data_IF_652708249748
#
_entry.id   IF_652708249748
#
_cell.length_a   1.000
_cell.length_b   1.000
_cell.length_c   1.000
_cell.angle_alpha   90.00
_cell.angle_beta   90.00
_cell.angle_gamma   90.00
#
_symmetry.space_group_name_H-M   'P 1'
#
loop_
_entity.id
_entity.type
_entity.pdbx_description
1 polymer ?
#
# COMPACT_ATOMS: atom_id res chain seq x y z
N UNK A 1 -1.82 8.41 -8.88
CA UNK A 1 -2.33 9.94 -8.88
C UNK A 1 -1.15 10.65 -10.43
N UNK A 2 -1.91 11.33 -11.06
CA UNK A 2 -1.91 11.54 -12.63
C UNK A 2 -1.30 13.05 -12.08
N UNK A 3 -0.48 13.30 -12.00
CA UNK A 3 0.00 14.65 -11.81
C UNK A 3 -0.35 16.09 -13.00
N UNK A 4 -0.51 15.07 -14.41
CA UNK A 4 -1.09 16.10 -15.25
C UNK A 4 -1.95 16.26 -15.49
N UNK A 5 -3.29 15.51 -14.37
CA UNK A 5 -4.55 15.15 -14.52
C UNK A 5 -5.52 15.75 -13.38
N UNK A 6 -3.87 16.16 -12.35
CA UNK A 6 -4.22 16.33 -10.91
C UNK A 6 -5.82 15.55 -10.42
N UNK A 7 -5.57 14.43 -10.62
CA UNK A 7 -6.68 13.31 -10.24
C UNK A 7 -5.61 12.23 -9.56
N UNK A 8 -6.44 11.15 -8.86
CA UNK A 8 -6.43 9.76 -9.02
C UNK A 8 -6.83 9.34 -10.10
N UNK A 9 -6.07 8.05 -10.35
CA UNK A 9 -6.44 7.17 -12.16
C UNK A 9 -6.45 5.61 -11.30
N UNK A 10 -5.69 5.10 -10.14
CA UNK A 10 -6.23 3.61 -9.70
C UNK A 10 -6.07 4.23 -8.47
N UNK A 11 -7.62 3.80 -7.90
CA UNK A 11 -7.67 2.96 -6.38
C UNK A 11 -8.01 1.99 -6.29
N UNK A 12 -6.98 0.64 -6.31
CA UNK A 12 -7.29 -0.55 -6.51
C UNK A 12 -6.64 -1.27 -5.55
N UNK A 13 -7.07 -2.19 -4.94
CA UNK A 13 -6.44 -3.21 -3.97
C UNK A 13 -4.97 -3.86 -4.26
N UNK A 14 -3.78 -4.11 -3.48
CA UNK A 14 -2.75 -5.15 -4.14
C UNK A 14 -2.45 -6.18 -3.83
N UNK A 15 -3.56 -6.28 -4.76
CA UNK A 15 -3.83 -7.83 -5.16
C UNK A 15 -3.63 -8.93 -6.50
N UNK A 16 -2.78 -9.66 -6.50
CA UNK A 16 -2.93 -10.11 -8.14
C UNK A 16 -3.01 -11.41 -8.23
N UNK A 17 -3.56 -12.19 -9.18
CA UNK A 17 -3.79 -13.60 -9.21
C UNK A 17 -2.73 -14.34 -10.74
N UNK A 18 -2.09 -15.05 -9.91
CA UNK A 18 -1.21 -15.58 -10.94
C UNK A 18 -1.55 -16.91 -11.14
N UNK A 19 -0.46 -17.14 -12.70
CA UNK A 19 -1.05 -18.54 -13.14
C UNK A 19 -0.04 -19.24 -12.87
N UNK A 20 -0.03 -20.86 -12.59
CA UNK A 20 1.27 -21.63 -12.24
C UNK A 20 2.40 -21.87 -12.00
N UNK A 21 3.71 -22.38 -12.13
CA UNK A 21 4.86 -21.74 -11.52
C UNK A 21 5.04 -20.55 -11.98
N UNK A 22 5.18 -20.59 -13.03
CA UNK A 22 5.80 -18.87 -14.21
C UNK A 22 5.31 -17.77 -13.79
N UNK A 23 4.42 -17.60 -12.59
CA UNK A 23 3.83 -16.21 -11.91
C UNK A 23 3.41 -15.76 -12.90
N UNK A 24 3.10 -16.19 -14.34
CA UNK A 24 2.47 -14.87 -14.98
C UNK A 24 1.26 -14.31 -14.25
N UNK A 25 1.25 -12.84 -13.96
CA UNK A 25 -0.70 -11.71 -13.46
C UNK A 25 -0.90 -11.89 -14.48
N UNK A 26 -2.22 -12.95 -14.36
CA UNK A 26 -3.49 -12.72 -15.09
C UNK A 26 -4.50 -11.57 -14.47
N UNK A 27 -5.23 -11.27 -13.35
CA UNK A 27 -5.74 -10.24 -12.94
C UNK A 27 -5.01 -9.65 -11.59
N UNK A 28 -4.90 -8.36 -11.32
CA UNK A 28 -4.56 -7.46 -10.71
C UNK A 28 -6.09 -6.77 -9.99
N UNK A 29 -5.67 -6.21 -8.64
CA UNK A 29 -6.61 -5.22 -8.04
C UNK A 29 -8.40 -5.72 -7.65
N UNK A 30 -8.99 -5.15 -7.59
CA UNK A 30 -10.59 -5.73 -7.33
C UNK A 30 -11.01 -7.26 -8.15
N UNK A 31 -10.63 -6.99 -9.59
CA UNK A 31 -11.36 -8.25 -10.16
C UNK A 31 -9.87 -8.96 -9.80
N UNK A 32 -8.67 -9.40 -9.14
CA UNK A 32 -8.14 -10.23 -8.22
C UNK A 32 -8.86 -10.81 -7.20
N UNK A 33 -8.82 -9.41 -6.43
CA UNK A 33 -9.77 -9.74 -4.96
C UNK A 33 -11.03 -10.32 -4.75
N UNK A 34 -11.76 -10.41 -6.02
CA UNK A 34 -13.26 -10.93 -6.06
C UNK A 34 -12.68 -13.02 -6.27
N UNK A 35 -11.79 -12.72 -7.18
CA UNK A 35 -11.12 -13.94 -7.44
C UNK A 35 -10.81 -15.41 -6.39
N UNK A 36 -11.20 -14.19 -5.11
CA UNK A 36 -10.34 -14.97 -3.72
C UNK A 36 -11.40 -15.70 -3.68
N UNK A 37 -10.62 -17.44 -3.14
CA UNK A 37 -11.29 -18.59 -2.51
C UNK A 37 -12.39 -18.92 -3.74
N UNK A 38 -12.25 -18.61 -4.82
CA UNK A 38 -13.32 -19.19 -6.51
C UNK A 38 -11.81 -19.14 -7.20
N UNK A 39 -10.80 -19.61 -7.54
CA UNK A 39 -9.59 -20.03 -7.93
C UNK A 39 -9.36 -21.45 -8.36
N UNK A 40 -9.29 -21.70 -9.26
CA UNK A 40 -8.65 -23.42 -9.90
C UNK A 40 -7.08 -23.47 -8.87
N UNK A 41 -6.97 -24.90 -8.67
CA UNK A 41 -5.92 -25.41 -8.01
C UNK A 41 -4.66 -24.58 -8.74
N UNK A 42 -4.57 -24.20 -10.36
CA UNK A 42 -3.92 -23.65 -10.87
C UNK A 42 -2.82 -22.16 -10.72
N UNK A 43 -4.21 -21.25 -9.91
CA UNK A 43 -4.39 -20.12 -9.69
C UNK A 43 -3.72 -19.62 -8.36
N UNK A 44 -2.90 -18.74 -8.05
CA UNK A 44 -2.98 -17.99 -7.04
C UNK A 44 -3.12 -16.80 -7.11
N UNK A 45 -3.78 -15.92 -5.51
CA UNK A 45 -3.96 -15.25 -5.06
C UNK A 45 -2.69 -14.59 -4.58
N UNK A 46 -2.06 -13.39 -4.33
CA UNK A 46 -0.90 -13.14 -4.01
C UNK A 46 -0.66 -11.41 -3.88
N UNK A 47 -0.45 -10.81 -2.54
CA UNK A 47 -0.28 -9.76 -2.08
C UNK A 47 1.13 -9.54 -2.58
N UNK A 48 1.69 -9.08 -3.22
CA UNK A 48 3.03 -8.37 -3.75
C UNK A 48 3.69 -8.01 -2.82
N UNK A 49 3.43 -6.62 -2.14
CA UNK A 49 3.44 -5.54 -1.18
C UNK A 49 2.84 -5.85 -0.24
N UNK A 50 3.88 -5.94 1.12
CA UNK A 50 3.54 -6.26 2.71
C UNK A 50 4.14 -5.13 3.60
N UNK A 51 3.56 -4.72 4.33
CA UNK A 51 4.28 -3.90 5.11
C UNK A 51 5.37 -2.87 4.97
N UNK A 52 5.26 -1.97 3.98
CA UNK A 52 6.01 -1.73 3.25
C UNK A 52 7.02 -2.02 2.25
N UNK A 53 7.17 -3.61 2.10
CA UNK A 53 8.52 -3.78 1.63
C UNK A 53 7.61 -4.64 0.58
N UNK A 54 8.59 -5.10 -0.74
CA UNK A 54 8.26 -6.09 -1.99
C UNK A 54 8.43 -7.42 -1.32
N UNK A 55 7.22 -8.25 -1.46
CA UNK A 55 7.41 -9.71 -1.07
C UNK A 55 7.48 -10.97 -2.48
N UNK A 56 7.13 -10.22 -3.36
CA UNK A 56 7.37 -10.89 -4.60
C UNK A 56 7.86 -10.25 -5.94
N UNK A 57 9.12 -9.66 -6.22
CA UNK A 57 9.03 -8.93 -7.29
C UNK A 57 8.77 -8.98 -8.70
N UNK A 58 8.48 -9.83 -8.96
CA UNK A 58 8.41 -10.57 -10.47
C UNK A 58 6.33 -9.84 -10.85
N UNK A 59 5.77 -10.65 -9.29
CA UNK A 59 4.27 -10.12 -9.46
C UNK A 59 3.79 -8.84 -9.04
N UNK A 60 5.17 -7.99 -8.08
CA UNK A 60 4.67 -6.16 -7.88
C UNK A 60 4.92 -6.12 -9.96
N UNK A 61 6.16 -6.14 -10.32
CA UNK A 61 6.09 -5.13 -11.64
C UNK A 61 5.03 -5.67 -12.77
N UNK A 62 4.42 -7.32 -12.44
CA UNK A 62 3.54 -7.26 -13.16
C UNK A 62 1.81 -6.42 -12.86
N UNK A 63 1.64 -6.67 -11.36
CA UNK A 63 0.68 -6.12 -11.14
C UNK A 63 0.74 -4.41 -11.48
N UNK A 64 2.21 -3.65 -11.47
CA UNK A 64 2.32 -2.20 -11.87
C UNK A 64 1.66 -1.73 -12.53
N UNK A 65 2.70 -2.91 -13.92
CA UNK A 65 2.16 -2.52 -15.40
C UNK A 65 1.46 -2.99 -15.88
N UNK A 66 0.20 -3.83 -15.19
CA UNK A 66 -1.15 -3.75 -15.65
C UNK A 66 -1.79 -2.72 -15.17
N UNK A 67 -1.70 -2.48 -14.02
CA UNK A 67 -2.62 -1.13 -13.84
C UNK A 67 -1.71 0.09 -14.57
N UNK A 68 -0.82 -0.04 -15.05
CA UNK A 68 0.01 1.47 -15.89
C UNK A 68 -0.95 1.26 -17.44
N UNK A 69 -0.92 0.16 -18.03
CA UNK A 69 -1.60 -0.25 -19.14
C UNK A 69 -3.03 -0.21 -18.95
N UNK A 70 -3.71 0.00 -18.05
CA UNK A 70 -5.03 0.07 -18.15
C UNK A 70 -5.60 1.58 -18.23
N UNK A 71 -4.25 2.38 -17.57
CA UNK A 71 -5.05 3.80 -16.92
C UNK A 71 -3.66 4.79 -17.93
N UNK A 72 -2.97 4.22 -18.67
CA UNK A 72 -2.08 5.19 -19.18
C UNK A 72 -1.75 4.68 -20.71
N UNK A 73 -2.63 5.26 -21.57
CA UNK A 73 -2.59 4.78 -22.80
C UNK A 73 -1.08 5.41 -23.84
N UNK A 74 -0.26 4.27 -23.98
CA UNK A 74 0.60 4.03 -24.30
C UNK A 74 2.06 4.72 -23.96
N UNK A 75 1.80 5.50 -22.75
CA UNK A 75 2.86 7.08 -22.57
C UNK A 75 4.03 6.47 -21.77
N UNK A 76 4.81 4.80 -21.89
CA UNK A 76 5.45 4.16 -21.09
C UNK A 76 6.61 4.79 -20.98
N UNK A 77 6.97 5.81 -22.14
CA UNK A 77 8.88 5.89 -22.12
C UNK A 77 9.12 7.51 -21.93
N UNK A 78 8.48 8.22 -20.79
CA UNK A 78 8.28 9.28 -20.64
C UNK A 78 7.67 9.40 -19.14
N UNK A 79 7.16 8.41 -18.05
CA UNK A 79 6.83 8.37 -16.80
C UNK A 79 7.75 8.60 -15.90
N UNK A 80 7.88 9.59 -15.19
CA UNK A 80 7.87 9.40 -14.25
C UNK A 80 7.77 9.46 -12.83
N UNK A 81 8.25 8.66 -11.78
CA UNK A 81 7.06 7.92 -10.51
C UNK A 81 7.66 8.51 -9.48
N UNK A 82 6.84 9.42 -8.62
CA UNK A 82 7.00 9.51 -7.15
C UNK A 82 6.25 8.33 -6.33
N UNK A 83 7.33 7.46 -5.82
CA UNK A 83 6.83 6.31 -4.98
C UNK A 83 7.06 7.06 -3.08
N UNK A 84 5.92 6.45 -2.28
CA UNK A 84 5.50 6.77 -1.48
C UNK A 84 5.92 5.52 -0.40
N UNK A 85 7.10 5.82 0.08
CA UNK A 85 8.03 4.75 1.05
C UNK A 85 8.22 5.09 2.47
N UNK A 86 8.17 3.86 3.30
CA UNK A 86 7.69 4.00 4.50
C UNK A 86 9.35 4.94 5.37
N UNK A 87 9.39 5.20 6.29
CA UNK A 87 10.40 6.06 6.97
C UNK A 87 11.65 4.79 7.90
N UNK A 88 12.86 5.23 7.55
CA UNK A 88 13.85 4.25 7.86
C UNK A 88 13.86 2.99 7.51
N UNK A 89 12.98 2.72 6.02
CA UNK A 89 13.58 1.56 5.16
C UNK A 89 14.96 1.65 5.10
N UNK A 90 15.33 -0.10 4.51
CA UNK A 90 16.50 -0.04 4.46
C UNK A 90 17.16 0.10 3.21
N UNK A 91 18.53 -0.08 2.27
CA UNK A 91 18.69 0.65 1.08
C UNK A 91 18.40 -0.57 -0.01
N UNK A 92 18.31 -1.95 0.72
CA UNK A 92 18.22 -2.60 -0.07
C UNK A 92 16.43 -2.56 -0.64
N UNK A 93 15.55 -2.05 0.12
CA UNK A 93 14.19 -2.32 -0.10
C UNK A 93 13.75 -0.81 -1.06
N UNK A 94 14.36 0.24 -0.74
CA UNK A 94 14.53 1.54 -1.40
C UNK A 94 14.82 0.79 -2.76
N UNK A 95 16.09 0.45 -2.88
CA UNK A 95 16.25 -0.63 -4.58
C UNK A 95 15.26 -1.39 -5.26
N UNK A 96 14.64 -2.60 -3.74
CA UNK A 96 13.99 -3.08 -4.87
C UNK A 96 12.80 -2.64 -5.16
N UNK A 97 12.05 -1.28 -4.60
CA UNK A 97 10.91 -0.42 -4.87
C UNK A 97 11.28 0.06 -6.52
N UNK A 98 12.39 1.05 -6.63
CA UNK A 98 12.79 1.43 -7.48
C UNK A 98 13.11 0.51 -8.80
N UNK A 99 13.72 -0.45 -8.37
CA UNK A 99 14.11 -1.80 -9.76
C UNK A 99 12.08 -2.08 -10.01
N UNK A 100 11.44 -2.42 -9.24
CA UNK A 100 10.24 -2.54 -9.36
C UNK A 100 8.88 -1.75 -10.55
N UNK A 101 9.16 -0.36 -10.20
CA UNK A 101 8.96 0.92 -10.99
C UNK A 101 9.50 1.01 -12.10
N UNK A 102 10.74 0.68 -12.42
CA UNK A 102 11.55 1.10 -13.10
C UNK A 102 11.28 -0.35 -14.26
N UNK A 103 10.97 -1.65 -13.54
CA UNK A 103 10.68 -2.39 -14.35
C UNK A 103 9.41 -2.73 -14.88
N UNK A 104 8.50 -1.65 -14.46
CA UNK A 104 7.15 -1.76 -14.90
C UNK A 104 7.24 -0.54 -15.96
N UNK A 105 7.77 0.09 -16.20
CA UNK A 105 8.25 0.95 -17.07
C UNK A 105 8.60 2.56 -16.71
N UNK A 106 8.60 2.89 -15.72
CA UNK A 106 9.00 4.13 -15.61
C UNK A 106 10.29 4.30 -15.79
N UNK A 107 10.51 5.83 -16.44
CA UNK A 107 11.95 6.37 -16.85
C UNK A 107 12.71 6.69 -15.67
N UNK A 108 12.16 7.21 -14.37
CA UNK A 108 12.79 8.07 -13.80
C UNK A 108 11.90 7.59 -12.13
N UNK A 109 12.80 7.52 -10.75
CA UNK A 109 11.89 7.26 -10.10
C UNK A 109 12.08 7.89 -8.60
N UNK A 110 11.32 8.66 -8.19
CA UNK A 110 11.47 9.46 -7.08
C UNK A 110 10.78 8.90 -5.23
N UNK A 111 11.86 8.33 -4.59
CA UNK A 111 11.69 7.37 -3.04
C UNK A 111 10.74 9.23 -1.99
N UNK A 112 9.92 9.11 -1.85
CA UNK A 112 9.76 10.47 -0.57
C UNK A 112 9.25 9.39 0.32
N UNK A 113 9.18 9.91 1.57
CA UNK A 113 9.17 9.51 3.02
C UNK A 113 7.36 9.08 3.20
N UNK A 114 6.51 8.25 3.32
CA UNK A 114 4.90 8.55 3.64
C UNK A 114 4.71 9.81 4.59
N UNK A 115 5.44 10.04 5.92
CA UNK A 115 4.87 11.50 6.51
C UNK A 115 5.04 12.26 5.84
N UNK A 116 6.04 12.12 4.91
CA UNK A 116 6.36 13.44 4.22
C UNK A 116 5.19 13.99 3.41
N UNK A 117 4.80 12.76 2.45
CA UNK A 117 3.78 12.63 1.29
C UNK A 117 2.73 13.16 1.70
N UNK A 118 2.30 12.37 3.36
CA UNK A 118 0.88 12.93 4.12
C UNK A 118 1.26 13.99 4.39
N UNK A 119 1.82 14.79 4.70
CA UNK A 119 2.26 16.18 5.23
C UNK A 119 1.61 16.80 3.83
N UNK A 120 2.37 16.91 2.63
CA UNK A 120 1.91 17.86 1.56
C UNK A 120 0.32 17.41 1.35
N UNK A 121 0.45 16.26 1.25
CA UNK A 121 -1.25 15.96 0.87
C UNK A 121 -2.41 16.60 1.80
N UNK A 122 -2.20 16.68 3.15
CA UNK A 122 -2.51 16.99 3.82
C UNK A 122 -2.76 19.12 4.10
N UNK A 123 -1.94 19.41 2.78
CA UNK A 123 -1.99 21.08 2.97
C UNK A 123 -0.99 21.31 3.80
N UNK A 124 -0.13 20.58 4.24
CA UNK A 124 0.75 21.33 5.16
C UNK A 124 1.73 22.41 4.69
N UNK A 125 2.32 23.54 4.93
CA UNK A 125 3.50 24.05 4.56
C UNK A 125 4.31 23.50 5.18
N UNK A 126 5.27 22.65 4.64
CA UNK A 126 6.52 22.15 4.99
C UNK A 126 7.79 22.87 5.08
N UNK A 127 7.55 24.41 3.87
CA UNK A 127 8.88 24.72 4.14
C UNK A 127 9.03 26.08 5.27
N UNK A 128 8.04 25.74 5.73
CA UNK A 128 7.85 26.49 7.22
C UNK A 128 9.10 26.20 8.50
N UNK A 129 10.07 27.32 9.00
CA UNK A 129 10.52 26.93 9.74
C UNK A 129 9.61 26.47 11.33
N UNK A 130 9.03 25.79 11.27
CA UNK A 130 7.74 24.91 12.04
C UNK A 130 8.22 23.55 12.06
N UNK A 131 7.92 22.23 13.26
CA UNK A 131 8.10 21.17 13.52
C UNK A 131 6.42 20.90 13.05
N UNK A 132 6.31 20.27 12.28
CA UNK A 132 5.04 19.41 12.36
C UNK A 132 4.83 18.24 12.77
N UNK A 133 4.21 17.53 13.69
CA UNK A 133 3.68 15.93 13.74
C UNK A 133 2.96 15.03 13.25
N UNK A 134 3.22 14.77 12.41
CA UNK A 134 2.59 13.80 11.46
C UNK A 134 2.27 12.11 11.93
N UNK A 135 1.12 11.65 12.42
CA UNK A 135 1.00 10.56 12.38
C UNK A 135 0.18 10.08 10.72
N UNK A 136 1.04 8.92 10.76
CA UNK A 136 0.29 8.26 9.36
C UNK A 136 -0.04 6.36 10.00
N UNK A 137 -1.21 6.83 9.65
CA UNK A 137 -1.70 4.68 10.12
C UNK A 137 -2.21 4.40 8.48
N UNK A 138 -1.56 3.81 7.83
CA UNK A 138 -1.72 2.65 7.15
C UNK A 138 -2.29 1.27 7.13
N UNK A 139 -2.04 0.55 6.13
CA UNK A 139 -2.45 -0.95 6.54
C UNK A 139 -1.21 -1.67 6.94
N UNK A 140 0.06 -1.69 6.51
CA UNK A 140 0.84 -2.50 6.95
C UNK A 140 1.77 -1.46 7.96
N UNK A 141 1.98 -0.06 7.81
CA UNK A 141 2.70 0.42 8.96
C UNK A 141 2.09 1.85 9.32
N UNK A 142 2.52 1.74 10.61
CA UNK A 142 2.16 3.05 11.32
C UNK A 142 3.27 4.39 11.09
N UNK A 143 3.06 5.36 11.13
CA UNK A 143 4.61 5.99 11.27
C UNK A 143 4.44 7.22 11.93
N UNK A 144 5.33 7.82 12.54
CA UNK A 144 5.25 9.80 13.27
C UNK A 144 6.88 10.02 13.18
N UNK A 145 6.51 11.06 12.75
CA UNK A 145 7.47 11.85 11.94
C UNK A 145 7.29 13.43 12.45
N UNK A 146 8.35 14.06 12.72
CA UNK A 146 8.47 15.34 12.83
C UNK A 146 8.97 16.13 11.48
N UNK A 147 8.22 16.77 10.63
CA UNK A 147 8.48 17.29 9.31
C UNK A 147 8.71 18.54 9.62
N UNK A 148 9.85 19.89 8.90
CA UNK A 148 9.98 20.95 9.17
C UNK A 148 11.24 21.42 7.71
N UNK A 149 10.96 22.62 7.58
CA UNK A 149 11.91 22.79 6.45
C UNK A 149 12.17 21.52 5.15
N UNK A 150 11.22 21.73 4.62
CA UNK A 150 10.97 20.10 3.38
C UNK A 150 11.15 19.41 3.78
N UNK A 151 11.87 18.52 4.82
CA UNK A 151 11.97 17.12 5.22
C UNK A 151 11.58 16.45 6.69
N UNK A 152 11.78 15.47 6.82
CA UNK A 152 11.59 14.75 7.69
C UNK A 152 12.76 14.55 9.27
N UNK A 153 12.55 15.21 10.04
CA UNK A 153 13.94 15.77 11.01
C UNK A 153 13.86 14.73 11.85
N UNK A 154 12.76 13.48 12.16
CA UNK A 154 13.00 12.22 13.09
C UNK A 154 11.87 11.80 12.82
N UNK A 155 11.89 10.04 12.43
CA UNK A 155 10.89 9.58 12.60
C UNK A 155 11.00 8.11 13.17
N UNK A 156 9.47 7.65 13.21
CA UNK A 156 9.57 6.00 14.13
C UNK A 156 8.74 5.44 13.04
N UNK A 157 8.63 3.99 12.68
CA UNK A 157 7.78 3.23 12.22
C UNK A 157 7.66 1.86 12.54
N UNK A 158 6.28 1.81 13.02
CA UNK A 158 5.88 0.38 13.47
C UNK A 158 5.34 -0.66 11.95
N UNK A 159 5.54 -1.94 12.05
CA UNK A 159 4.82 -2.95 11.68
C UNK A 159 3.74 -3.39 11.96
N UNK A 160 2.61 -2.28 12.59
CA UNK A 160 1.45 -2.93 13.16
C UNK A 160 0.61 -1.94 12.83
N UNK A 161 -0.59 -1.86 11.93
CA UNK A 161 -1.63 -1.05 11.39
C UNK A 161 -3.05 -1.73 11.01
N UNK A 162 -3.55 -1.14 10.33
CA UNK A 162 -4.64 -1.41 9.67
C UNK A 162 -5.07 -3.15 9.51
N UNK A 163 -3.97 -3.96 9.06
CA UNK A 163 -3.71 -5.78 8.78
C UNK A 163 -3.65 -6.00 10.06
N UNK A 164 -2.91 -5.70 11.14
CA UNK A 164 -2.35 -6.63 12.53
C UNK A 164 -3.74 -6.22 13.35
N UNK A 165 -4.62 -4.98 13.03
CA UNK A 165 -6.25 -4.98 13.48
C UNK A 165 -7.17 -5.97 13.19
N UNK A 166 -7.12 -6.04 11.66
CA UNK A 166 -7.87 -7.31 11.19
C UNK A 166 -7.52 -8.54 11.53
N UNK A 167 -5.91 -9.09 11.69
CA UNK A 167 -5.73 -10.28 12.21
C UNK A 167 -6.41 -10.62 13.99
N UNK A 168 -6.16 -9.23 14.70
CA UNK A 168 -6.59 -9.74 16.03
C UNK A 168 -8.40 -9.38 15.95
N UNK A 169 -9.31 -9.27 15.13
CA UNK A 169 -10.41 -9.14 14.69
C UNK A 169 -10.61 -11.05 14.64
N UNK A 170 -10.05 -11.23 13.47
CA UNK A 170 -10.05 -12.57 12.94
C UNK A 170 -9.79 -13.58 14.48
N UNK A 171 -8.68 -13.23 14.80
CA UNK A 171 -8.74 -14.30 16.31
C UNK A 171 -9.06 -14.36 17.56
N UNK A 172 -9.77 -13.33 17.72
CA UNK A 172 -11.07 -13.08 18.60
C UNK A 172 -12.28 -13.46 18.65
N UNK A 173 -12.47 -13.33 17.03
CA UNK A 173 -13.61 -14.27 16.75
C UNK A 173 -13.89 -15.60 16.87
N UNK A 174 -12.10 -16.36 16.46
CA UNK A 174 -12.39 -17.71 16.09
C UNK A 174 -11.84 -18.19 17.46
N UNK A 175 -11.73 -17.57 18.60
CA UNK A 175 -10.82 -18.00 19.57
C UNK A 175 -12.19 -18.15 20.97
N UNK A 176 -12.92 -16.97 20.84
CA UNK A 176 -14.64 -16.47 21.23
C UNK A 176 -15.80 -17.51 20.48
N UNK A 177 -15.87 -17.58 19.07
CA UNK A 177 -17.45 -18.34 18.85
C UNK A 177 -16.71 -19.38 18.13
N UNK A 178 -15.51 -19.73 18.10
CA UNK A 178 -14.86 -21.02 17.08
C UNK A 178 -15.11 -20.82 15.54
N UNK A 179 -15.53 -19.69 15.06
CA UNK A 179 -15.78 -19.23 13.74
C UNK A 179 -14.80 -18.64 13.62
N UNK A 180 -14.32 -19.30 12.13
CA UNK A 180 -13.11 -18.77 11.27
C UNK A 180 -13.98 -17.56 9.72
N UNK A 181 -13.39 -16.34 9.96
CA UNK A 181 -13.52 -15.07 9.09
C UNK A 181 -12.84 -14.54 8.12
N UNK A 182 -13.01 -14.44 6.78
CA UNK A 182 -12.06 -13.63 6.15
C UNK A 182 -11.66 -12.07 6.17
N UNK A 183 -10.68 -12.24 6.15
CA UNK A 183 -9.80 -10.97 6.16
C UNK A 183 -10.73 -9.73 5.87
N UNK A 184 -11.64 -9.59 4.74
CA UNK A 184 -12.17 -8.61 4.31
C UNK A 184 -13.72 -8.23 4.87
N UNK A 185 -14.33 -9.58 5.67
CA UNK A 185 -15.04 -9.64 6.75
C UNK A 185 -14.89 -8.71 8.13
N UNK A 186 -13.50 -8.90 8.75
CA UNK A 186 -12.72 -8.66 9.77
C UNK A 186 -12.57 -6.94 9.44
N UNK A 187 -12.32 -6.59 8.37
CA UNK A 187 -11.54 -5.31 7.84
C UNK A 187 -13.42 -4.52 7.41
N UNK A 188 -14.29 -5.15 7.21
CA UNK A 188 -15.30 -4.89 7.34
C UNK A 188 -15.70 -4.18 8.56
N UNK A 189 -15.66 -5.06 9.44
CA UNK A 189 -16.14 -5.00 10.75
C UNK A 189 -15.49 -3.60 11.42
N UNK A 190 -14.17 -3.51 11.44
CA UNK A 190 -12.81 -2.63 11.49
C UNK A 190 -13.82 -1.29 11.37
N UNK A 191 -14.17 -0.96 9.83
CA UNK A 191 -14.42 0.10 9.56
C UNK A 191 -15.77 0.19 10.27
N UNK A 192 -16.33 -0.72 10.29
CA UNK A 192 -18.12 -0.17 10.81
C UNK A 192 -18.19 -0.05 12.03
N UNK A 193 -17.45 -0.64 12.95
CA UNK A 193 -17.89 -1.15 14.61
C UNK A 193 -16.40 -0.08 15.23
N UNK A 194 -15.47 0.22 14.58
CA UNK A 194 -14.57 0.62 14.96
C UNK A 194 -14.40 1.86 15.40
N UNK A 195 -14.14 2.05 17.19
CA UNK A 195 -13.78 3.93 17.81
C UNK A 195 -12.61 3.64 18.18
N UNK A 196 -11.98 4.43 17.99
CA UNK A 196 -10.41 5.20 18.70
C UNK A 196 -10.90 5.56 20.27
N UNK A 197 -12.24 5.54 20.38
CA UNK A 197 -12.53 6.03 22.19
C UNK A 197 -13.61 5.11 22.62
N UNK A 198 -13.55 4.50 24.29
CA UNK A 198 -14.54 3.94 24.50
C UNK A 198 -15.83 4.76 24.59
N UNK A 199 -16.99 4.42 23.79
CA UNK A 199 -18.00 5.14 24.06
C UNK A 199 -18.41 6.01 22.42
N UNK A 200 -17.54 6.33 22.05
CA UNK A 200 -17.47 6.72 20.77
C UNK A 200 -18.18 5.52 19.67
N UNK A 201 -19.81 5.84 19.29
CA UNK A 201 -20.44 4.88 18.45
C UNK A 201 -20.24 5.72 17.30
N UNK A 202 -20.40 5.07 16.24
CA UNK A 202 -19.80 5.87 14.50
C UNK A 202 -21.40 5.58 14.25
#
# INVERSE_FOLDING_TARGET
YNANEEKIIVDEPTVAVTRGESREVIAVGTEALDMLGKTADSLSVLNPVKDGGITNFDVAVGLLKKFLDKNLNNVFSKIRAAVSVPSGIGDVEKRAIEEVVISAGAKEVYLIESPLAGAIGAGVDINEPKGYVIVDVGAGTTEVAVVSLGGVVVSKSVRSAGDALDNDIIQLIKKKYNVEIAKSTAEKAKIKLGAAMVGLTT
#
